data_IF_477793508670
#
_entry.id   IF_477793508670
#
_cell.length_a   1.000
_cell.length_b   1.000
_cell.length_c   1.000
_cell.angle_alpha   90.00
_cell.angle_beta   90.00
_cell.angle_gamma   90.00
#
_symmetry.space_group_name_H-M   'P 1'
#
loop_
_entity.id
_entity.type
_entity.pdbx_description
1 polymer ?
#
# COMPACT_ATOMS: atom_id res chain seq x y z
N UNK A 1 -63.85 -9.81 -25.65
CA UNK A 1 -62.47 -9.08 -26.14
C UNK A 1 -62.45 -8.61 -24.63
N UNK A 2 -61.23 -9.09 -24.15
CA UNK A 2 -60.92 -8.88 -22.84
C UNK A 2 -59.79 -7.89 -22.71
N UNK A 3 -59.75 -6.79 -21.94
CA UNK A 3 -58.53 -6.32 -22.05
C UNK A 3 -57.87 -6.13 -20.69
N UNK A 4 -56.62 -6.82 -20.86
CA UNK A 4 -56.00 -7.12 -19.17
C UNK A 4 -55.14 -5.75 -19.08
N UNK A 5 -55.28 -5.36 -17.87
CA UNK A 5 -54.41 -3.60 -18.04
C UNK A 5 -53.38 -4.44 -16.64
N UNK A 6 -52.40 -4.18 -17.71
CA UNK A 6 -50.97 -4.64 -17.03
C UNK A 6 -50.30 -3.81 -16.33
N UNK A 7 -50.49 -4.12 -14.62
CA UNK A 7 -50.09 -3.36 -13.74
C UNK A 7 -48.40 -3.34 -13.91
N UNK A 8 -47.44 -2.60 -14.47
CA UNK A 8 -46.06 -2.54 -14.06
C UNK A 8 -45.67 -1.65 -12.44
N UNK A 9 -45.72 -3.14 -11.93
CA UNK A 9 -44.11 -3.17 -10.40
C UNK A 9 -43.17 -2.47 -10.71
N UNK A 10 -42.65 -0.99 -10.43
CA UNK A 10 -41.77 -1.22 -10.76
C UNK A 10 -40.16 -1.20 -9.24
N UNK A 11 -39.76 -2.24 -9.80
CA UNK A 11 -38.85 -2.56 -8.62
C UNK A 11 -38.18 -1.52 -7.81
N UNK A 12 -37.74 -1.38 -6.80
CA UNK A 12 -37.36 -0.50 -5.68
C UNK A 12 -35.63 -0.49 -6.32
N UNK A 13 -34.99 0.86 -6.71
CA UNK A 13 -34.13 1.15 -6.55
C UNK A 13 -33.33 1.02 -5.82
N UNK A 14 -32.07 0.34 -5.77
CA UNK A 14 -31.21 -0.15 -4.63
C UNK A 14 -30.92 0.86 -4.56
N UNK A 15 -30.41 1.48 -3.06
CA UNK A 15 -29.86 2.50 -2.29
C UNK A 15 -28.82 2.29 -2.58
N UNK A 16 -27.75 2.99 -3.11
CA UNK A 16 -26.19 3.08 -3.30
C UNK A 16 -25.56 3.54 -1.54
N UNK A 17 -25.46 2.47 -1.07
CA UNK A 17 -24.73 2.18 0.30
C UNK A 17 -24.28 3.77 0.49
N UNK A 18 -24.56 4.26 2.22
CA UNK A 18 -24.22 5.73 2.18
C UNK A 18 -22.72 5.24 2.99
N UNK A 19 -21.70 5.84 2.19
CA UNK A 19 -19.98 5.90 3.05
C UNK A 19 -19.96 6.67 3.62
N UNK A 20 -19.03 6.55 4.91
CA UNK A 20 -18.81 6.87 6.04
C UNK A 20 -16.95 7.45 6.07
N UNK A 21 -16.94 8.68 5.55
CA UNK A 21 -15.41 9.18 6.30
C UNK A 21 -15.19 9.86 7.61
N UNK A 22 -14.01 9.22 8.27
CA UNK A 22 -14.03 9.58 9.74
C UNK A 22 -13.13 10.60 10.06
N UNK A 23 -13.31 11.58 10.96
CA UNK A 23 -12.94 12.77 11.51
C UNK A 23 -12.46 12.61 12.28
N UNK A 24 -10.60 13.00 12.45
CA UNK A 24 -9.88 12.76 13.81
C UNK A 24 -10.16 14.54 14.70
N UNK A 25 -9.32 14.34 15.82
CA UNK A 25 -9.04 15.40 16.71
C UNK A 25 -8.64 16.62 16.12
N UNK A 26 -8.05 16.65 15.10
CA UNK A 26 -7.41 17.89 14.28
C UNK A 26 -8.31 18.12 12.83
N UNK A 27 -8.96 17.43 12.30
CA UNK A 27 -10.12 17.49 11.66
C UNK A 27 -9.87 16.51 10.44
N UNK A 28 -8.57 15.67 10.39
CA UNK A 28 -8.18 14.41 9.45
C UNK A 28 -9.44 13.83 8.74
N UNK A 29 -9.61 13.74 7.44
CA UNK A 29 -10.65 12.65 6.71
C UNK A 29 -9.92 11.68 6.46
N UNK A 30 -10.24 10.05 7.17
CA UNK A 30 -9.90 9.42 6.85
C UNK A 30 -10.99 8.17 6.40
N UNK A 31 -10.81 7.34 5.22
CA UNK A 31 -12.04 6.36 5.09
C UNK A 31 -11.71 5.02 6.05
N UNK A 32 -12.20 4.56 6.76
CA UNK A 32 -12.36 3.11 7.45
C UNK A 32 -12.16 2.72 6.91
N UNK A 33 -12.97 2.24 5.67
CA UNK A 33 -13.35 1.10 4.94
C UNK A 33 -11.25 0.53 3.95
N UNK A 34 -10.57 1.62 4.42
CA UNK A 34 -9.19 1.37 3.94
C UNK A 34 -8.42 0.90 5.21
N UNK A 35 -7.59 -0.34 5.43
CA UNK A 35 -6.98 -0.44 6.32
C UNK A 35 -5.48 0.29 6.49
N UNK A 36 -5.59 0.78 7.87
CA UNK A 36 -3.49 1.05 7.73
C UNK A 36 -2.68 0.27 7.40
N UNK A 37 -2.24 0.64 6.49
CA UNK A 37 -0.79 -0.04 5.78
C UNK A 37 0.29 -0.79 6.60
N UNK A 38 0.33 -2.27 6.66
CA UNK A 38 1.62 -2.93 7.73
C UNK A 38 2.64 -3.42 7.00
N UNK A 39 2.57 -4.02 5.35
CA UNK A 39 3.59 -4.57 5.09
C UNK A 39 3.60 -3.54 3.68
N UNK A 40 5.09 -3.45 3.21
CA UNK A 40 5.61 -2.71 2.48
C UNK A 40 4.77 -3.36 0.40
N UNK A 41 4.17 -4.06 0.48
CA UNK A 41 2.93 -4.45 -0.48
C UNK A 41 1.62 -3.74 -0.15
N UNK A 42 1.14 -3.07 1.04
CA UNK A 42 0.02 -2.15 1.18
C UNK A 42 0.68 -0.74 0.75
N UNK A 43 2.34 -0.33 0.34
CA UNK A 43 2.41 1.12 -0.09
C UNK A 43 3.09 1.17 -1.39
N UNK A 44 3.89 -0.26 -1.66
CA UNK A 44 3.82 -0.39 -3.36
C UNK A 44 3.40 -1.10 -3.98
N UNK A 45 2.38 -1.00 -4.17
CA UNK A 45 1.10 -1.13 -4.89
C UNK A 45 1.38 -1.49 -6.26
N UNK A 46 2.25 -0.75 -6.93
CA UNK A 46 3.12 -1.15 -8.43
C UNK A 46 3.96 -2.09 -8.52
N UNK A 47 4.45 -2.58 -7.30
CA UNK A 47 5.69 -3.43 -7.68
C UNK A 47 5.03 -4.70 -7.81
N UNK A 48 5.28 -5.98 -8.74
CA UNK A 48 4.62 -6.71 -8.99
C UNK A 48 5.53 -8.03 -9.53
N UNK A 49 6.30 -9.35 -8.73
CA UNK A 49 6.48 -10.11 -9.34
C UNK A 49 5.72 -10.68 -9.96
N UNK A 50 4.40 -11.06 -10.83
CA UNK A 50 3.78 -12.11 -11.33
C UNK A 50 3.69 -11.06 -12.92
N UNK A 51 4.13 -10.41 -12.88
CA UNK A 51 4.21 -9.87 -14.48
C UNK A 51 5.99 -9.83 -15.38
N UNK A 52 6.90 -10.57 -14.06
CA UNK A 52 7.94 -10.17 -14.65
C UNK A 52 8.22 -11.64 -15.79
N UNK A 53 8.64 -11.61 -17.05
CA UNK A 53 8.88 -12.96 -17.82
C UNK A 53 10.35 -13.07 -18.33
N UNK A 54 11.47 -11.94 -18.18
CA UNK A 54 12.83 -11.92 -18.63
C UNK A 54 12.93 -11.31 -17.34
N UNK A 55 14.93 -11.47 -17.23
CA UNK A 55 15.91 -10.35 -16.45
C UNK A 55 15.71 -9.23 -16.68
N UNK A 56 14.92 -8.82 -18.49
CA UNK A 56 15.17 -7.83 -18.64
C UNK A 56 13.97 -6.85 -18.11
N UNK A 57 12.73 -7.28 -17.96
CA UNK A 57 11.63 -6.62 -17.13
C UNK A 57 11.82 -7.09 -15.55
N UNK A 58 12.75 -7.99 -14.97
CA UNK A 58 13.08 -7.70 -13.70
C UNK A 58 13.92 -6.57 -12.98
N UNK A 59 14.99 -6.37 -13.84
CA UNK A 59 15.59 -4.84 -13.96
C UNK A 59 14.81 -3.60 -14.22
N UNK A 60 13.99 -3.62 -15.18
CA UNK A 60 13.05 -2.35 -15.11
C UNK A 60 12.16 -2.28 -14.12
N UNK A 61 11.33 -3.40 -13.54
CA UNK A 61 10.73 -3.31 -12.61
C UNK A 61 11.44 -2.76 -11.34
N UNK A 62 12.52 -3.21 -10.98
CA UNK A 62 13.41 -2.85 -9.87
C UNK A 62 14.22 -1.27 -9.90
N UNK A 63 14.53 -0.79 -11.20
CA UNK A 63 15.05 0.49 -11.30
C UNK A 63 13.57 1.40 -10.95
N UNK A 64 12.58 0.78 -11.78
CA UNK A 64 11.30 1.61 -11.81
C UNK A 64 11.14 2.34 -9.76
N UNK A 65 11.55 1.50 -9.04
CA UNK A 65 11.11 1.40 -7.55
C UNK A 65 13.01 1.67 -6.91
N UNK A 66 13.05 3.00 -6.39
CA UNK A 66 14.31 3.13 -5.76
C UNK A 66 14.46 2.37 -4.34
N UNK A 67 13.34 2.35 -3.39
CA UNK A 67 13.54 1.82 -2.77
C UNK A 67 13.65 0.05 -2.65
N UNK A 68 13.62 -0.31 -3.74
CA UNK A 68 13.69 -2.18 -4.43
C UNK A 68 14.98 -1.85 -5.01
N UNK A 69 15.37 -1.05 -5.69
CA UNK A 69 16.82 -1.11 -6.44
C UNK A 69 17.77 -0.98 -5.10
N UNK A 70 17.72 0.13 -4.09
CA UNK A 70 18.38 0.05 -2.88
C UNK A 70 18.71 -1.66 -2.01
N UNK A 71 17.26 -1.85 -2.46
CA UNK A 71 17.50 -3.14 -1.72
C UNK A 71 18.18 -4.23 -2.20
N UNK A 72 18.28 -4.31 -3.73
CA UNK A 72 18.69 -5.46 -4.76
C UNK A 72 20.57 -4.85 -4.27
N UNK A 73 20.90 -3.64 -4.62
CA UNK A 73 21.81 -2.90 -4.02
C UNK A 73 22.95 -4.06 -2.54
N UNK A 74 21.96 -3.73 -1.68
CA UNK A 74 22.12 -4.59 -0.52
C UNK A 74 22.11 -6.06 -0.82
N UNK A 75 21.31 -6.83 -1.34
CA UNK A 75 21.41 -8.28 -1.37
C UNK A 75 22.41 -8.66 -2.76
N UNK A 76 23.28 -7.74 -3.17
CA UNK A 76 24.33 -8.25 -4.18
C UNK A 76 25.64 -8.03 -3.29
N UNK A 77 25.36 -7.34 -2.54
CA UNK A 77 26.77 -6.95 -1.30
C UNK A 77 27.16 -7.95 -0.69
N UNK A 78 25.70 -8.51 -0.29
CA UNK A 78 25.45 -9.84 0.76
C UNK A 78 26.54 -11.11 -0.32
N UNK A 79 25.59 -10.98 -1.41
CA UNK A 79 26.08 -12.19 -2.73
C UNK A 79 27.50 -12.19 -2.94
N UNK A 80 28.32 -10.82 -2.65
CA UNK A 80 29.66 -10.55 -2.95
C UNK A 80 30.34 -11.55 -2.07
N UNK A 81 29.81 -10.94 -1.14
CA UNK A 81 30.44 -11.39 0.37
C UNK A 81 30.61 -13.05 0.27
N UNK A 82 29.53 -13.66 -0.19
CA UNK A 82 29.36 -15.37 -0.10
C UNK A 82 30.13 -16.02 -1.76
N UNK A 83 30.29 -14.95 -2.79
CA UNK A 83 30.88 -14.92 -3.55
C UNK A 83 32.94 -15.02 -3.25
N UNK A 84 32.64 -13.98 -2.65
CA UNK A 84 34.24 -14.31 -1.70
C UNK A 84 34.60 -15.12 -1.09
N UNK A 85 33.73 -15.86 0.18
CA UNK A 85 33.82 -16.99 0.97
C UNK A 85 34.38 -18.32 -0.45
N UNK A 86 33.36 -18.14 -1.51
CA UNK A 86 33.25 -19.56 -1.78
C UNK A 86 34.74 -19.37 -2.87
N UNK A 87 34.93 -18.70 -3.16
CA UNK A 87 36.49 -18.45 -3.81
C UNK A 87 37.84 -18.32 -2.95
N UNK A 88 37.52 -18.24 -1.60
CA UNK A 88 38.27 -18.34 -1.26
C UNK A 88 38.65 -19.81 -0.13
N UNK A 89 37.41 -20.77 0.12
CA UNK A 89 37.85 -21.71 0.01
C UNK A 89 38.54 -22.60 -0.74
N UNK A 90 39.30 -23.31 -0.26
CA UNK A 90 40.83 -24.16 -0.82
C UNK A 90 39.82 -26.05 -1.43
N UNK A 91 39.13 -26.15 -0.10
CA UNK A 91 38.23 -27.26 -0.27
C UNK A 91 37.10 -27.33 -0.94
N UNK A 92 36.72 -26.18 -1.93
CA UNK A 92 35.49 -26.09 -2.77
C UNK A 92 35.77 -27.01 -4.39
N UNK A 93 34.71 -27.92 -4.39
CA UNK A 93 34.54 -28.54 -5.59
C UNK A 93 34.66 -27.82 -6.92
N UNK A 94 34.57 -26.34 -6.77
CA UNK A 94 34.38 -25.53 -8.12
C UNK A 94 35.43 -25.74 -8.94
N UNK A 95 34.99 -26.11 -10.51
CA UNK A 95 36.01 -26.50 -11.52
C UNK A 95 36.71 -24.90 -12.02
N UNK A 96 37.25 -24.69 -12.24
CA UNK A 96 38.12 -23.69 -12.82
C UNK A 96 37.13 -22.63 -13.62
N UNK A 97 36.31 -22.95 -14.02
CA UNK A 97 35.36 -22.22 -15.14
C UNK A 97 34.38 -21.30 -14.43
N UNK A 98 33.99 -22.43 -13.50
CA UNK A 98 32.93 -21.74 -12.37
C UNK A 98 33.81 -20.96 -11.59
N UNK A 99 34.96 -20.54 -10.37
CA UNK A 99 35.83 -20.14 -9.78
C UNK A 99 35.89 -18.62 -11.14
N UNK A 100 36.18 -18.79 -12.18
CA UNK A 100 36.51 -17.60 -13.09
C UNK A 100 35.34 -16.75 -13.70
N UNK A 101 33.84 -17.70 -13.47
CA UNK A 101 32.73 -17.02 -13.78
C UNK A 101 32.44 -16.21 -12.14
N UNK A 102 32.74 -16.84 -11.22
CA UNK A 102 32.58 -15.90 -9.91
C UNK A 102 33.39 -15.23 -9.78
N UNK A 103 34.55 -15.51 -10.17
CA UNK A 103 36.00 -13.98 -9.83
C UNK A 103 34.92 -12.92 -10.58
N UNK A 104 34.38 -13.23 -12.01
CA UNK A 104 34.39 -11.68 -12.81
C UNK A 104 32.89 -11.15 -11.70
N UNK A 105 32.16 -12.00 -11.92
CA UNK A 105 31.01 -11.79 -10.85
C UNK A 105 31.16 -10.62 -9.79
N UNK A 106 32.32 -11.07 -8.74
CA UNK A 106 32.60 -10.70 -7.63
C UNK A 106 33.31 -9.47 -7.91
N UNK A 107 34.30 -9.18 -9.10
CA UNK A 107 35.14 -8.04 -9.62
C UNK A 107 34.05 -6.82 -10.27
N UNK A 108 32.56 -7.40 -10.82
CA UNK A 108 31.67 -6.16 -11.35
C UNK A 108 30.76 -5.68 -10.12
N UNK A 109 30.59 -6.69 -9.22
CA UNK A 109 30.06 -6.30 -7.80
C UNK A 109 30.58 -4.97 -7.16
N UNK A 110 32.01 -5.68 -7.09
CA UNK A 110 33.04 -4.30 -6.15
C UNK A 110 33.12 -3.26 -6.47
N UNK A 111 32.57 -3.43 -8.28
CA UNK A 111 33.54 -2.30 -9.25
C UNK A 111 32.10 -1.31 -9.24
N UNK A 112 30.62 -1.52 -8.85
CA UNK A 112 29.48 -0.61 -8.66
C UNK A 112 28.54 -1.42 -7.82
N UNK A 113 28.68 -0.91 -6.50
CA UNK A 113 28.31 -1.19 -5.44
C UNK A 113 26.11 -0.66 -5.53
N UNK A 114 26.11 0.25 -6.43
CA UNK A 114 24.91 0.80 -6.43
C UNK A 114 24.32 0.03 -7.63
N UNK A 115 24.62 -0.23 -8.45
CA UNK A 115 23.86 -0.88 -10.28
C UNK A 115 24.79 -1.97 -10.35
N UNK A 116 25.43 -2.47 -9.76
CA UNK A 116 26.43 -3.90 -9.79
C UNK A 116 25.25 -5.72 -10.01
N UNK A 117 24.34 -5.27 -8.90
CA UNK A 117 23.15 -5.94 -9.30
C UNK A 117 22.75 -6.58 -10.71
N UNK A 118 22.30 -5.27 -11.17
CA UNK A 118 22.19 -5.55 -12.77
C UNK A 118 22.96 -6.78 -13.30
N UNK A 119 24.33 -6.60 -13.46
CA UNK A 119 25.26 -7.55 -13.83
C UNK A 119 25.14 -9.01 -13.14
N UNK A 120 24.50 -9.18 -12.26
CA UNK A 120 24.58 -10.31 -11.37
C UNK A 120 23.12 -10.99 -11.54
N UNK A 121 22.34 -9.87 -12.13
CA UNK A 121 20.60 -10.67 -12.45
C UNK A 121 20.71 -10.95 -14.27
N UNK A 122 22.07 -10.29 -14.78
CA UNK A 122 21.92 -10.63 -16.09
C UNK A 122 22.83 -11.96 -16.07
N UNK A 123 23.59 -12.26 -15.68
CA UNK A 123 24.82 -13.42 -14.97
C UNK A 123 23.92 -14.89 -14.73
N UNK A 124 23.17 -14.64 -13.68
CA UNK A 124 22.43 -15.88 -13.33
C UNK A 124 21.44 -15.90 -14.79
N UNK A 125 20.43 -15.05 -15.62
CA UNK A 125 19.90 -15.27 -16.68
C UNK A 125 18.43 -15.44 -16.30
N UNK A 126 17.31 -16.37 -17.18
CA UNK A 126 16.35 -16.35 -16.75
C UNK A 126 15.88 -17.93 -15.91
N UNK A 127 16.86 -18.52 -15.45
CA UNK A 127 16.59 -19.96 -14.95
C UNK A 127 17.07 -19.02 -13.07
N UNK A 128 17.40 -18.48 -12.85
CA UNK A 128 17.88 -17.66 -11.74
C UNK A 128 15.98 -16.44 -11.30
N UNK A 129 15.31 -15.96 -12.67
CA UNK A 129 14.61 -15.52 -12.34
C UNK A 129 13.23 -15.92 -11.43
N UNK A 130 12.72 -17.04 -10.95
CA UNK A 130 11.98 -17.65 -10.01
C UNK A 130 12.57 -16.96 -8.63
N UNK A 131 13.84 -16.85 -8.35
CA UNK A 131 15.02 -16.87 -7.07
C UNK A 131 14.95 -15.03 -6.83
N UNK A 132 14.78 -14.57 -7.85
CA UNK A 132 14.71 -13.11 -7.82
C UNK A 132 13.03 -12.84 -7.74
N UNK A 133 12.43 -13.55 -8.10
CA UNK A 133 10.64 -13.26 -7.84
C UNK A 133 10.39 -13.32 -6.36
N UNK A 134 11.02 -14.52 -5.61
CA UNK A 134 11.08 -14.45 -4.72
C UNK A 134 11.86 -13.73 -3.55
N UNK A 135 12.78 -13.24 -3.89
CA UNK A 135 13.77 -11.51 -2.99
C UNK A 135 12.81 -10.66 -3.06
N UNK A 136 11.71 -10.08 -4.28
CA UNK A 136 10.93 -9.06 -4.24
C UNK A 136 9.68 -9.57 -3.35
N UNK A 137 9.53 -10.74 -3.80
CA UNK A 137 8.15 -11.06 -2.36
C UNK A 137 8.13 -11.04 -1.26
N UNK A 138 9.74 -11.39 -0.79
CA UNK A 138 9.98 -11.38 0.68
C UNK A 138 9.91 -9.74 1.07
N UNK A 139 10.15 -8.85 0.27
CA UNK A 139 10.96 -7.47 0.66
C UNK A 139 9.08 -6.81 0.40
N UNK A 140 8.13 -7.45 -0.53
CA UNK A 140 6.96 -6.87 -0.40
C UNK A 140 6.39 -7.42 0.85
N UNK A 141 6.37 -8.48 1.32
CA UNK A 141 5.89 -9.39 2.81
C UNK A 141 6.39 -8.86 4.35
N UNK A 142 7.72 -7.56 4.04
CA UNK A 142 8.11 -6.89 4.86
C UNK A 142 7.47 -5.89 5.14
N UNK A 143 7.95 -5.59 7.01
CA UNK A 143 7.15 -4.63 7.50
C UNK A 143 7.38 -3.03 6.48
N UNK A 144 6.70 -2.16 6.60
CA UNK A 144 6.58 -0.91 5.99
C UNK A 144 7.79 -0.04 7.01
N UNK A 145 9.04 0.70 5.46
CA UNK A 145 9.61 1.44 6.26
C UNK A 145 9.08 3.12 6.12
N UNK A 146 8.62 3.51 7.13
CA UNK A 146 7.97 5.12 6.71
C UNK A 146 9.30 6.11 6.95
N UNK A 147 11.15 5.61 6.70
CA UNK A 147 11.26 6.41 6.45
C UNK A 147 11.50 6.32 4.56
N UNK A 148 10.32 5.95 3.88
CA UNK A 148 10.24 6.05 2.18
C UNK A 148 9.06 6.40 2.18
N UNK A 149 8.60 6.86 2.77
CA UNK A 149 7.11 7.55 2.44
C UNK A 149 7.27 8.71 0.84
N UNK A 150 8.39 9.25 0.74
CA UNK A 150 8.35 9.80 -0.32
C UNK A 150 8.02 8.84 -1.67
N UNK A 151 8.60 7.86 -1.38
CA UNK A 151 8.14 6.96 -2.66
C UNK A 151 6.90 5.73 -2.93
N UNK A 152 5.92 5.97 -1.69
CA UNK A 152 5.38 5.57 -1.84
C UNK A 152 4.23 5.68 -2.44
N UNK A 153 3.50 4.65 -2.96
CA UNK A 153 2.08 4.87 -4.24
C UNK A 153 1.02 5.88 -3.49
N UNK A 154 0.25 6.72 -4.63
CA UNK A 154 -0.51 7.75 -4.28
C UNK A 154 -1.97 7.33 -3.43
N UNK A 155 -1.98 6.02 -2.92
CA UNK A 155 -3.49 5.25 -2.51
C UNK A 155 -3.02 4.28 -1.45
N UNK A 156 -2.18 3.94 -0.32
CA UNK A 156 -2.33 3.20 0.59
C UNK A 156 -2.67 3.55 1.63
N UNK A 157 -3.52 4.46 2.21
CA UNK A 157 -4.03 4.75 3.40
C UNK A 157 -5.31 5.26 3.45
N UNK A 158 -6.34 5.05 4.31
CA UNK A 158 -7.50 5.51 4.42
C UNK A 158 -7.56 7.11 4.23
N UNK A 159 -6.31 7.76 4.67
CA UNK A 159 -6.03 8.97 4.94
C UNK A 159 -5.53 9.65 3.37
N UNK A 160 -4.75 8.73 2.57
CA UNK A 160 -4.96 9.13 0.96
C UNK A 160 -6.00 9.01 0.40
N UNK A 161 -6.91 7.90 0.22
CA UNK A 161 -7.69 7.34 -0.16
C UNK A 161 -9.18 8.61 0.19
N UNK A 162 -8.75 9.43 1.18
CA UNK A 162 -10.11 10.26 1.69
C UNK A 162 -9.19 11.54 0.67
N UNK A 163 -8.15 11.97 0.85
CA UNK A 163 -7.24 13.57 0.38
C UNK A 163 -7.42 12.82 -1.67
N UNK A 164 -7.66 11.42 -2.24
CA UNK A 164 -7.38 11.53 -3.13
C UNK A 164 -9.21 11.85 -3.81
N UNK A 165 -9.97 11.25 -3.00
CA UNK A 165 -11.45 11.17 -3.35
C UNK A 165 -11.83 12.53 -2.68
N UNK A 166 -11.16 13.51 -2.01
CA UNK A 166 -11.93 14.92 -2.02
C UNK A 166 -11.09 15.71 -2.77
N UNK A 167 -10.33 15.46 -3.54
CA UNK A 167 -9.29 16.20 -4.61
C UNK A 167 -10.36 16.24 -5.80
N UNK A 168 -10.81 15.04 -5.77
CA UNK A 168 -11.18 14.59 -7.34
C UNK A 168 -12.92 15.39 -7.65
N UNK A 169 -13.46 15.93 -5.96
CA UNK A 169 -14.75 16.88 -5.91
C UNK A 169 -14.86 18.00 -6.44
N UNK A 170 -16.08 18.36 -6.53
CA UNK A 170 -15.73 19.82 -7.76
C UNK A 170 -15.20 21.01 -5.78
N UNK A 171 -14.47 21.83 -5.87
CA UNK A 171 -14.24 23.00 -5.41
C UNK A 171 -15.30 23.71 -4.69
N UNK A 172 -16.20 23.95 -5.32
CA UNK A 172 -17.51 24.36 -4.89
C UNK A 172 -18.71 23.59 -3.83
N UNK A 173 -18.36 22.26 -4.20
CA UNK A 173 -18.60 20.88 -3.09
C UNK A 173 -18.08 20.95 -1.99
N UNK A 174 -16.43 20.85 -2.42
CA UNK A 174 -15.86 20.90 -0.91
C UNK A 174 -15.90 22.56 0.05
N UNK A 175 -15.78 23.32 -0.58
CA UNK A 175 -16.18 24.62 -0.35
C UNK A 175 -16.67 24.44 0.67
N UNK A 176 -18.02 23.92 0.55
CA UNK A 176 -19.66 24.34 1.04
C UNK A 176 -19.68 23.24 2.15
N UNK A 177 -18.74 21.50 2.09
CA UNK A 177 -19.22 20.97 2.90
C UNK A 177 -17.64 21.37 4.27
N UNK A 178 -16.87 22.58 3.86
CA UNK A 178 -16.29 22.93 5.01
C UNK A 178 -14.64 21.81 4.89
N UNK A 179 -14.78 20.94 3.58
CA UNK A 179 -13.34 20.43 2.97
C UNK A 179 -12.08 21.07 2.29
N UNK A 180 -11.21 21.04 3.02
CA UNK A 180 -9.90 21.51 2.74
C UNK A 180 -8.79 20.86 2.45
N UNK A 181 -8.13 20.94 1.02
CA UNK A 181 -6.60 19.53 1.54
C UNK A 181 -5.78 20.51 1.95
N UNK A 182 -5.21 19.59 2.55
CA UNK A 182 -3.45 20.56 2.86
C UNK A 182 -2.75 19.93 2.02
N UNK A 183 -1.67 20.86 1.60
CA UNK A 183 -0.26 20.38 0.51
C UNK A 183 1.04 21.21 1.58
N UNK A 184 1.83 20.16 1.32
CA UNK A 184 2.75 20.56 2.42
C UNK A 184 3.67 21.62 2.41
N UNK A 185 4.39 22.01 3.82
CA UNK A 185 5.64 22.28 4.70
C UNK A 185 5.20 22.56 5.65
N UNK A 186 5.75 21.88 7.02
CA UNK A 186 5.60 22.38 8.01
C UNK A 186 7.14 22.54 8.39
N UNK A 187 8.04 23.12 9.42
CA UNK A 187 9.28 23.19 9.93
C UNK A 187 8.89 21.77 10.99
N UNK A 188 9.17 20.31 10.45
CA UNK A 188 9.45 18.97 11.09
C UNK A 188 7.95 18.50 10.61
N UNK A 189 7.51 18.62 9.52
CA UNK A 189 6.77 17.60 8.85
C UNK A 189 6.41 18.02 7.77
N UNK A 190 5.78 17.25 6.61
CA UNK A 190 5.26 16.85 5.34
C UNK A 190 3.87 16.51 5.32
N UNK A 191 3.17 17.20 6.49
CA UNK A 191 1.83 16.66 6.67
C UNK A 191 0.88 17.30 5.56
N UNK A 192 0.57 15.50 4.81
CA UNK A 192 -0.36 15.66 3.62
C UNK A 192 -1.61 15.33 3.72
N UNK A 193 -2.79 15.78 3.16
CA UNK A 193 -4.16 15.45 4.27
C UNK A 193 -5.54 16.12 3.44
N UNK A 194 -6.66 15.90 3.27
CA UNK A 194 -7.90 16.17 3.57
C UNK A 194 -8.73 16.60 4.75
N UNK A 195 -9.01 17.68 4.96
CA UNK A 195 -9.21 17.80 6.56
C UNK A 195 -10.76 18.90 6.37
N UNK A 196 -11.56 18.47 7.67
CA UNK A 196 -12.82 19.24 7.91
C UNK A 196 -12.88 20.19 8.65
N UNK A 197 -12.97 21.56 8.08
CA UNK A 197 -13.12 22.96 8.78
C UNK A 197 -14.37 23.15 9.14
N UNK A 198 -14.53 23.16 10.36
CA UNK A 198 -16.04 23.11 10.77
C UNK A 198 -16.72 21.29 11.99
N UNK A 199 -17.61 22.19 11.67
CA UNK A 199 -18.87 21.10 12.93
C UNK A 199 -19.90 19.85 11.60
N UNK A 200 -19.26 18.54 12.43
CA UNK A 200 -19.68 17.23 11.45
C UNK A 200 -21.20 17.39 11.24
N UNK A 201 -21.75 18.08 12.17
CA UNK A 201 -23.75 18.06 11.81
C UNK A 201 -23.48 19.05 10.55
N UNK A 202 -22.97 20.26 10.83
CA UNK A 202 -23.42 21.10 10.00
C UNK A 202 -22.69 20.58 8.47
N UNK A 203 -21.82 19.93 8.13
CA UNK A 203 -21.40 19.33 6.89
C UNK A 203 -22.04 18.28 6.37
N UNK A 204 -22.60 17.25 7.49
CA UNK A 204 -23.68 15.84 7.13
C UNK A 204 -25.03 16.77 6.67
N UNK A 205 -25.43 18.12 7.10
CA UNK A 205 -26.66 18.16 6.57
C UNK A 205 -26.70 18.81 4.87
N UNK A 206 -24.95 19.78 5.14
CA UNK A 206 -25.19 20.27 3.61
C UNK A 206 -24.66 19.12 2.55
N UNK A 207 -24.00 18.08 3.10
CA UNK A 207 -23.89 16.83 1.79
C UNK A 207 -25.18 16.01 1.84
N UNK A 208 -26.43 16.10 2.86
CA UNK A 208 -27.44 15.84 2.65
C UNK A 208 -28.58 16.66 1.68
N UNK A 209 -28.18 17.96 1.75
CA UNK A 209 -29.08 19.15 0.88
C UNK A 209 -28.35 18.98 -0.70
N UNK A 210 -27.02 18.62 -0.44
CA UNK A 210 -26.51 18.26 -2.07
C UNK A 210 -26.88 17.19 -2.49
N UNK A 211 -27.35 15.91 -1.96
CA UNK A 211 -27.31 14.94 -2.24
C UNK A 211 -26.38 13.41 -2.52
N UNK A 212 -25.36 14.04 -1.93
CA UNK A 212 -24.17 13.41 -1.54
C UNK A 212 -24.49 12.00 -0.95
N UNK A 213 -23.46 10.99 -1.32
CA UNK A 213 -24.11 9.27 -0.55
C UNK A 213 -23.00 9.00 0.22
N UNK A 214 -22.32 10.15 1.04
CA UNK A 214 -21.36 9.86 2.09
C UNK A 214 -21.80 11.16 3.10
N UNK A 215 -21.17 11.04 4.44
CA UNK A 215 -21.10 11.54 5.64
C UNK A 215 -20.08 11.11 6.06
N UNK A 216 -19.58 12.57 7.47
CA UNK A 216 -18.88 12.30 8.39
C UNK A 216 -18.97 11.81 9.61
N UNK A 217 -17.80 11.44 10.08
CA UNK A 217 -18.64 10.66 11.74
C UNK A 217 -17.19 11.08 12.29
N UNK A 218 -17.17 10.99 13.58
CA UNK A 218 -15.68 11.37 14.43
C UNK A 218 -15.00 10.04 15.04
N UNK A 219 -13.57 10.04 14.52
CA UNK A 219 -13.11 9.10 14.61
C UNK A 219 -13.54 7.98 15.79
N UNK A 220 -13.29 6.61 15.92
CA UNK A 220 -13.25 6.51 16.60
C UNK A 220 -14.95 5.98 17.32
N UNK A 221 -16.06 6.82 16.95
CA UNK A 221 -17.25 6.55 17.41
C UNK A 221 -17.84 5.34 16.19
N UNK A 222 -17.75 4.36 16.58
CA UNK A 222 -19.32 3.44 16.18
C UNK A 222 -20.50 4.10 15.77
N UNK A 223 -20.56 4.00 14.79
CA UNK A 223 -22.55 4.60 14.51
C UNK A 223 -22.72 3.49 15.49
N UNK A 224 -24.12 4.21 16.28
CA UNK A 224 -24.98 3.76 17.03
C UNK A 224 -25.97 2.42 16.40
N UNK A 225 -25.36 1.63 16.04
CA UNK A 225 -26.16 0.12 15.65
C UNK A 225 -27.85 0.16 15.97
N UNK A 226 -28.69 0.35 15.05
CA UNK A 226 -30.05 0.55 15.09
C UNK A 226 -30.75 0.04 16.66
N UNK A 227 -31.22 0.50 17.14
CA UNK A 227 -31.99 0.57 18.69
C UNK A 227 -33.00 -0.72 18.29
N UNK A 228 -32.56 -2.31 18.97
CA UNK A 228 -33.09 -3.48 18.73
C UNK A 228 -32.66 -5.07 18.93
N UNK A 229 -31.70 -4.83 19.45
CA UNK A 229 -31.09 -6.37 20.55
C UNK A 229 -30.39 -5.75 21.47
N UNK A 230 -31.30 -6.18 22.61
CA UNK A 230 -30.93 -6.09 24.04
C UNK A 230 -29.30 -7.21 23.92
N UNK A 231 -28.35 -7.26 24.35
CA UNK A 231 -27.29 -8.08 24.82
C UNK A 231 -27.75 -8.66 26.31
N UNK A 232 -28.37 -10.14 26.03
CA UNK A 232 -27.99 -11.47 27.10
C UNK A 232 -26.57 -11.62 27.33
N UNK A 233 -26.21 -11.56 28.24
CA UNK A 233 -25.05 -11.66 28.97
C UNK A 233 -25.18 -13.61 28.75
N UNK A 234 -23.30 -14.08 28.13
CA UNK A 234 -22.91 -15.28 29.38
C UNK A 234 -22.37 -14.92 29.89
N UNK A 235 -21.58 -15.79 30.82
CA UNK A 235 -20.69 -15.44 31.75
C UNK A 235 -19.30 -16.17 31.44
N UNK A 236 -18.11 -15.40 31.96
CA UNK A 236 -16.88 -15.73 31.67
C UNK A 236 -16.38 -17.01 31.90
N UNK A 237 -15.18 -17.15 30.93
CA UNK A 237 -14.10 -17.88 31.51
C UNK A 237 -12.90 -17.77 30.34
N UNK A 238 -11.57 -17.19 30.70
CA UNK A 238 -10.97 -17.44 31.95
C UNK A 238 -9.74 -17.95 31.18
N UNK A 239 -8.48 -16.79 30.92
CA UNK A 239 -7.04 -16.96 31.36
C UNK A 239 -6.54 -18.71 30.48
N UNK A 240 -5.46 -18.30 29.60
CA UNK A 240 -4.58 -19.29 29.33
C UNK A 240 -3.33 -19.05 28.58
N UNK A 241 -2.43 -18.08 28.64
CA UNK A 241 -1.14 -17.67 28.49
C UNK A 241 -0.71 -18.60 27.35
N UNK A 242 0.34 -18.82 26.59
CA UNK A 242 1.97 -18.98 26.69
C UNK A 242 2.40 -18.00 25.20
N UNK A 243 3.69 -17.22 25.38
CA UNK A 243 5.34 -17.44 25.68
C UNK A 243 5.56 -18.13 24.48
#
# INVERSE_FOLDING_TARGET
>A
MKASKKTSSVAPAQATPLTFYEVDGSGTLTDPSVRPPSLRSDVFQNVSPSYLHSTDDLIEEVDRCTPLAIHFSCLADERLSEIEDELADEDSDLGIMARRRLAFLADELRGDPDTGWHVWVTHEGDLGLASFKELIQDWLDDEINWGEEDYFDDVWSGQSASLQFFSDLEASVRKALGVVIIDGEHPGSSYYGAELRGDIAQANQTAQDLGLTFRFRDQGKVAPDVPGASPQSPAGAGSGACS
#
